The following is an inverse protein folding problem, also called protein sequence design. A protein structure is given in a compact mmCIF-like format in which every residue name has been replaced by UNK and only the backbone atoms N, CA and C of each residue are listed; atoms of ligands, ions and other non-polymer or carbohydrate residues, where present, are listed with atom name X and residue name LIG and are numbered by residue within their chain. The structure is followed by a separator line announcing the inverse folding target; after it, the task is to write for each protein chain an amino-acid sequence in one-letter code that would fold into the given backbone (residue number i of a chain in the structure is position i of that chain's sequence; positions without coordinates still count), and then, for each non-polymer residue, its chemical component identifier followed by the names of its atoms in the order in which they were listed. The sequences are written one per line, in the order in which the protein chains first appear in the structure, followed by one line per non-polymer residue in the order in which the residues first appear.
data_IF_554070572641
#
_entry.id   IF_554070572641
#
_cell.length_a   1.000
_cell.length_b   1.000
_cell.length_c   1.000
_cell.angle_alpha   90.00
_cell.angle_beta   90.00
_cell.angle_gamma   90.00
#
_symmetry.space_group_name_H-M   'P 1'
#
loop_
_entity.id
_entity.type
_entity.pdbx_description
1 polymer ?
#
# COMPACT_ATOMS: atom_id res chain seq x y z
N UNK A 1 3.49 -25.25 -9.14
CA UNK A 1 4.26 -27.06 -9.42
C UNK A 1 3.65 -27.66 -10.07
N UNK A 2 2.13 -27.67 -10.11
CA UNK A 2 1.30 -28.36 -11.19
C UNK A 2 1.53 -27.82 -12.89
N UNK A 3 1.30 -26.71 -12.78
CA UNK A 3 1.89 -25.94 -14.18
C UNK A 3 3.33 -26.27 -14.52
N UNK A 4 4.37 -26.40 -13.53
CA UNK A 4 5.76 -26.58 -14.45
C UNK A 4 5.85 -28.00 -14.91
N UNK A 5 4.77 -29.34 -14.49
CA UNK A 5 4.15 -30.70 -14.80
C UNK A 5 3.17 -31.11 -15.97
N UNK A 6 2.50 -29.79 -16.55
CA UNK A 6 1.49 -29.59 -17.08
C UNK A 6 1.54 -28.93 -18.73
N UNK A 7 2.83 -29.11 -18.92
CA UNK A 7 3.54 -29.03 -20.47
C UNK A 7 2.90 -27.57 -20.99
N UNK A 8 2.25 -26.25 -20.46
CA UNK A 8 2.06 -24.70 -21.06
C UNK A 8 3.41 -24.37 -21.32
N UNK A 9 2.87 -23.80 -22.64
CA UNK A 9 3.85 -23.09 -23.17
C UNK A 9 3.71 -21.34 -22.06
N UNK A 10 4.43 -21.18 -21.24
CA UNK A 10 4.34 -20.30 -20.39
C UNK A 10 5.82 -20.34 -19.69
N UNK A 11 6.48 -19.05 -19.92
CA UNK A 11 7.47 -18.66 -19.16
C UNK A 11 7.64 -18.39 -17.52
N UNK A 12 8.32 -18.33 -17.14
CA UNK A 12 8.65 -18.15 -15.28
C UNK A 12 9.12 -17.02 -14.94
N UNK A 13 8.96 -15.97 -14.33
CA UNK A 13 9.38 -14.88 -14.16
C UNK A 13 10.01 -15.52 -12.43
N UNK A 14 11.02 -14.98 -12.03
CA UNK A 14 11.20 -15.49 -10.99
C UNK A 14 12.61 -14.02 -10.55
N UNK A 15 13.02 -13.62 -8.68
CA UNK A 15 13.55 -13.00 -8.56
C UNK A 15 15.19 -13.56 -7.87
N UNK A 16 15.94 -12.21 -7.53
CA UNK A 16 16.93 -12.90 -7.31
C UNK A 16 17.04 -13.73 -6.08
N UNK A 17 16.11 -12.90 -4.82
CA UNK A 17 16.34 -13.83 -3.48
C UNK A 17 15.53 -15.18 -3.83
N UNK A 18 14.63 -15.60 -5.03
CA UNK A 18 14.68 -16.71 -5.31
C UNK A 18 15.93 -17.81 -5.97
N UNK A 19 16.34 -16.71 -6.78
CA UNK A 19 17.61 -18.10 -7.17
C UNK A 19 18.87 -17.76 -6.52
N UNK A 20 18.96 -17.26 -5.18
CA UNK A 20 19.78 -17.16 -3.77
C UNK A 20 19.68 -18.59 -3.50
N UNK A 21 18.14 -18.65 -3.03
CA UNK A 21 17.79 -19.84 -2.09
C UNK A 21 17.43 -21.21 -2.80
N UNK A 22 16.96 -21.20 -4.05
CA UNK A 22 17.07 -22.01 -4.66
C UNK A 22 17.83 -22.45 -5.88
N UNK A 23 19.31 -22.14 -6.14
CA UNK A 23 20.27 -22.04 -7.18
C UNK A 23 19.70 -23.24 -8.16
N UNK A 24 19.96 -24.53 -7.98
CA UNK A 24 19.38 -25.08 -9.20
C UNK A 24 18.04 -25.19 -9.71
N UNK A 25 17.04 -24.74 -9.14
CA UNK A 25 15.88 -24.77 -9.93
C UNK A 25 16.07 -23.06 -10.02
N UNK A 26 16.74 -22.41 -10.10
CA UNK A 26 16.83 -21.07 -10.67
C UNK A 26 17.26 -21.26 -12.12
N UNK A 27 18.48 -22.42 -12.02
CA UNK A 27 19.11 -22.67 -13.31
C UNK A 27 18.13 -23.50 -13.91
N UNK A 28 17.58 -24.37 -13.75
CA UNK A 28 16.48 -25.16 -14.24
C UNK A 28 15.14 -24.64 -14.80
N UNK A 29 14.49 -23.42 -13.86
CA UNK A 29 13.60 -22.54 -14.97
C UNK A 29 14.19 -21.59 -15.53
N UNK A 30 15.25 -21.33 -15.68
CA UNK A 30 15.82 -20.00 -16.34
C UNK A 30 16.10 -20.98 -18.06
N UNK A 31 16.96 -22.15 -18.16
CA UNK A 31 17.29 -23.09 -19.36
C UNK A 31 15.64 -22.98 -19.85
N UNK A 32 14.81 -23.81 -19.22
CA UNK A 32 13.41 -23.95 -19.82
C UNK A 32 12.65 -22.85 -20.47
N UNK A 33 12.90 -21.06 -19.94
CA UNK A 33 12.52 -19.83 -20.44
C UNK A 33 13.21 -19.79 -21.53
N UNK A 34 14.38 -20.04 -21.77
CA UNK A 34 15.76 -19.96 -22.87
C UNK A 34 14.98 -21.02 -24.46
N UNK A 35 14.69 -22.19 -23.28
CA UNK A 35 14.47 -22.94 -24.62
C UNK A 35 13.03 -22.60 -25.38
N UNK A 36 12.13 -22.18 -24.71
CA UNK A 36 10.54 -21.87 -24.82
C UNK A 36 10.26 -20.03 -26.12
N UNK A 37 11.77 -19.59 -25.78
CA UNK A 37 11.89 -18.50 -26.21
C UNK A 37 12.89 -18.31 -27.40
N UNK A 38 13.36 -19.79 -27.69
CA UNK A 38 14.10 -19.91 -28.69
C UNK A 38 15.90 -19.39 -28.55
N UNK A 39 15.78 -19.24 -27.62
CA UNK A 39 17.62 -19.01 -26.75
C UNK A 39 18.15 -20.00 -26.12
N UNK A 40 19.62 -20.26 -26.76
CA UNK A 40 20.50 -21.32 -25.99
C UNK A 40 20.81 -20.62 -24.72
N UNK A 41 20.18 -20.92 -23.37
CA UNK A 41 20.43 -20.15 -21.58
C UNK A 41 22.68 -20.32 -21.89
N UNK A 42 22.81 -19.57 -21.31
CA UNK A 42 23.94 -18.69 -21.45
C UNK A 42 24.08 -19.56 -20.03
N UNK A 43 25.56 -20.26 -20.16
CA UNK A 43 26.26 -20.79 -18.67
C UNK A 43 26.45 -19.95 -17.92
N UNK A 44 27.00 -18.81 -18.03
CA UNK A 44 27.65 -18.10 -17.26
C UNK A 44 27.00 -17.06 -16.72
N UNK A 45 25.49 -17.41 -17.10
CA UNK A 45 24.41 -16.49 -15.83
C UNK A 45 24.09 -17.09 -15.07
N UNK A 46 24.34 -18.06 -14.77
CA UNK A 46 24.43 -19.15 -13.19
C UNK A 46 25.57 -18.66 -12.08
N UNK A 47 26.13 -17.87 -12.34
CA UNK A 47 27.15 -17.86 -11.50
C UNK A 47 26.63 -16.91 -9.99
N UNK A 48 25.84 -15.63 -10.37
CA UNK A 48 25.41 -15.21 -9.63
C UNK A 48 24.04 -15.27 -9.72
N UNK A 49 23.35 -14.89 -8.50
CA UNK A 49 21.74 -14.97 -8.03
C UNK A 49 21.06 -13.49 -8.77
N UNK A 50 21.96 -12.38 -8.73
CA UNK A 50 21.16 -11.36 -9.15
C UNK A 50 21.39 -11.45 -10.78
N UNK A 51 22.67 -12.27 -11.20
CA UNK A 51 22.53 -11.85 -12.80
C UNK A 51 21.93 -13.17 -13.66
N UNK A 52 21.61 -13.93 -12.98
CA UNK A 52 20.17 -15.08 -13.16
C UNK A 52 18.75 -14.29 -13.37
N UNK A 53 18.67 -13.59 -12.29
CA UNK A 53 17.63 -12.99 -12.16
C UNK A 53 17.46 -12.01 -13.58
N UNK A 54 18.21 -11.11 -13.60
CA UNK A 54 18.72 -10.40 -14.97
C UNK A 54 18.64 -10.93 -16.26
N UNK A 55 19.46 -11.45 -16.46
CA UNK A 55 19.15 -12.67 -17.36
C UNK A 55 17.86 -12.81 -17.71
N UNK A 56 17.17 -13.77 -16.74
CA UNK A 56 15.93 -14.12 -16.60
C UNK A 56 14.65 -12.84 -17.24
N UNK A 57 14.84 -12.05 -16.85
CA UNK A 57 14.00 -10.34 -16.87
C UNK A 57 14.52 -10.25 -17.96
N UNK A 58 15.53 -10.44 -18.96
CA UNK A 58 15.79 -10.29 -20.89
C UNK A 58 15.33 -11.35 -21.14
N UNK A 59 14.86 -12.54 -21.15
CA UNK A 59 14.34 -13.97 -21.93
C UNK A 59 13.04 -13.15 -21.56
N UNK A 60 12.41 -13.07 -20.36
CA UNK A 60 10.98 -12.42 -20.85
C UNK A 60 10.26 -11.12 -21.29
N UNK A 61 11.45 -10.17 -21.44
CA UNK A 61 11.16 -9.27 -22.30
C UNK A 61 11.02 -9.83 -23.74
N UNK A 62 11.58 -10.35 -24.38
CA UNK A 62 11.65 -11.37 -25.44
C UNK A 62 10.63 -12.20 -25.59
N UNK A 63 10.18 -12.88 -24.89
CA UNK A 63 8.95 -13.54 -24.51
C UNK A 63 7.77 -12.59 -24.38
N UNK A 64 7.77 -11.35 -24.37
CA UNK A 64 6.37 -10.25 -24.34
C UNK A 64 6.27 -9.87 -25.91
N UNK A 65 7.61 -9.99 -26.56
CA UNK A 65 7.82 -9.33 -27.88
C UNK A 65 6.76 -10.63 -29.22
N UNK A 66 7.52 -12.24 -28.56
CA UNK A 66 6.60 -13.45 -29.22
C UNK A 66 5.34 -13.85 -28.76
N UNK A 67 4.86 -12.98 -28.05
CA UNK A 67 3.32 -13.57 -27.55
C UNK A 67 3.29 -13.99 -26.55
N UNK A 68 4.53 -14.64 -25.61
CA UNK A 68 4.31 -15.92 -24.69
C UNK A 68 3.33 -15.34 -23.35
N UNK A 69 2.63 -16.24 -23.21
CA UNK A 69 2.13 -16.18 -21.68
C UNK A 69 3.04 -16.46 -20.22
N UNK A 70 3.03 -15.39 -19.56
CA UNK A 70 3.92 -15.63 -18.64
C UNK A 70 3.40 -16.04 -17.24
N UNK A 71 3.60 -17.31 -16.56
CA UNK A 71 3.52 -17.79 -14.70
C UNK A 71 3.36 -16.89 -13.89
N UNK A 72 2.85 -17.41 -12.69
CA UNK A 72 3.21 -16.43 -11.61
C UNK A 72 4.39 -16.24 -10.90
N UNK A 73 4.56 -14.80 -10.75
CA UNK A 73 6.36 -15.09 -10.33
C UNK A 73 6.64 -15.87 -9.20
N UNK A 74 7.74 -16.21 -9.37
CA UNK A 74 8.73 -16.74 -8.21
C UNK A 74 9.24 -15.94 -7.41
N UNK A 75 8.94 -16.10 -5.96
CA UNK A 75 9.56 -14.98 -5.02
C UNK A 75 10.33 -16.40 -4.13
N UNK A 76 11.36 -15.68 -3.33
CA UNK A 76 12.11 -16.16 -2.46
C UNK A 76 11.73 -16.32 -1.62
N UNK A 77 10.86 -15.05 -0.72
CA UNK A 77 9.99 -15.18 0.50
C UNK A 77 8.62 -14.85 0.29
N UNK A 78 7.91 -15.50 0.97
CA UNK A 78 6.31 -15.02 1.32
C UNK A 78 6.62 -14.42 2.61
N UNK A 79 6.78 -13.33 2.53
CA UNK A 79 6.84 -12.49 4.23
C UNK A 79 5.42 -12.52 4.75
N UNK A 80 4.31 -12.32 4.04
CA UNK A 80 2.86 -12.31 4.84
C UNK A 80 2.37 -13.78 5.36
N UNK A 81 3.00 -14.61 5.12
CA UNK A 81 3.04 -16.62 5.61
C UNK A 81 4.15 -16.55 6.82
N UNK A 82 4.84 -15.58 7.01
CA UNK A 82 5.59 -16.04 8.29
C UNK A 82 5.04 -16.07 9.90
N UNK A 83 4.27 -15.02 10.17
CA UNK A 83 3.65 -15.35 11.58
C UNK A 83 2.93 -16.96 11.48
N UNK A 84 2.06 -16.85 10.43
CA UNK A 84 1.05 -18.27 10.36
C UNK A 84 2.31 -19.69 10.34
N UNK A 85 3.37 -19.37 9.75
CA UNK A 85 4.53 -20.52 9.73
C UNK A 85 5.05 -20.69 11.15
N UNK A 86 5.27 -19.53 11.83
CA UNK A 86 5.81 -19.51 12.88
C UNK A 86 4.59 -20.05 14.47
N UNK A 87 3.45 -19.71 13.93
CA UNK A 87 2.30 -20.58 14.66
C UNK A 87 2.14 -21.99 14.28
N UNK A 88 2.34 -22.41 12.96
CA UNK A 88 2.51 -24.26 12.75
C UNK A 88 3.65 -24.58 13.02
N UNK A 89 4.73 -24.17 13.39
CA UNK A 89 5.76 -25.08 13.58
C UNK A 89 6.46 -24.81 15.05
N UNK A 90 6.22 -23.60 15.68
CA UNK A 90 7.03 -23.73 16.72
C UNK A 90 5.80 -24.04 18.31
N UNK A 91 4.54 -23.65 17.86
CA UNK A 91 3.74 -24.20 19.05
C UNK A 91 3.39 -25.17 19.43
N UNK A 92 3.53 -25.87 20.68
CA UNK A 92 3.24 -27.32 20.61
C UNK A 92 1.75 -28.19 20.51
N UNK A 93 1.59 -29.12 19.51
CA UNK A 93 0.53 -29.87 19.45
C UNK A 93 -0.24 -29.91 20.76
N UNK A 94 -1.34 -29.98 21.02
CA UNK A 94 -2.32 -30.98 21.90
C UNK A 94 -2.73 -30.05 23.37
N UNK A 95 -2.29 -29.23 23.86
CA UNK A 95 -2.38 -28.29 24.55
C UNK A 95 -3.87 -27.13 24.65
N UNK A 96 -4.16 -27.03 23.47
CA UNK A 96 -5.23 -26.09 23.11
C UNK A 96 -4.62 -24.97 23.08
N UNK A 97 -3.24 -24.56 22.98
CA UNK A 97 -2.68 -23.30 22.74
C UNK A 97 -2.97 -22.77 21.04
N UNK A 98 -2.35 -23.26 20.20
CA UNK A 98 -2.94 -23.55 19.10
C UNK A 98 -4.01 -22.93 18.65
N UNK A 99 -5.18 -23.94 19.12
CA UNK A 99 -6.39 -23.27 18.88
C UNK A 99 -6.75 -22.07 19.54
N UNK A 100 -6.32 -21.27 20.71
CA UNK A 100 -6.31 -20.61 21.18
C UNK A 100 -5.89 -19.49 20.71
N UNK A 101 -4.60 -19.23 19.90
CA UNK A 101 -3.92 -18.22 19.26
C UNK A 101 -4.83 -18.13 17.93
N UNK A 102 -5.00 -18.98 17.12
CA UNK A 102 -5.98 -18.99 15.98
C UNK A 102 -7.71 -18.44 16.25
N UNK A 103 -8.25 -18.43 17.23
CA UNK A 103 -9.47 -17.90 17.71
C UNK A 103 -9.07 -16.68 17.91
N UNK A 104 -8.17 -16.62 18.56
CA UNK A 104 -7.76 -14.58 19.02
C UNK A 104 -7.25 -13.78 17.64
N UNK A 105 -6.94 -14.61 16.83
CA UNK A 105 -6.38 -13.85 15.35
C UNK A 105 -7.62 -13.54 15.09
N UNK A 106 -8.53 -14.80 14.33
CA UNK A 106 -9.25 -14.88 14.10
C UNK A 106 -10.60 -13.15 14.84
N UNK A 107 -10.75 -13.62 15.85
CA UNK A 107 -11.59 -12.56 16.49
C UNK A 107 -11.04 -10.57 16.27
N UNK A 108 -9.48 -10.94 16.09
CA UNK A 108 -8.85 -9.53 16.17
C UNK A 108 -9.09 -8.87 14.87
N UNK A 109 -9.53 -10.22 13.69
CA UNK A 109 -9.49 -9.99 12.19
C UNK A 109 -10.86 -9.56 12.14
N UNK A 110 -12.26 -10.33 12.68
CA UNK A 110 -13.72 -10.09 12.19
C UNK A 110 -14.11 -9.02 13.16
N UNK A 111 -13.23 -8.01 14.39
CA UNK A 111 -13.05 -7.03 15.00
C UNK A 111 -13.02 -5.90 14.22
N UNK A 112 -12.00 -5.89 13.75
CA UNK A 112 -11.53 -5.07 13.12
C UNK A 112 -12.23 -4.75 11.27
N UNK A 113 -12.07 -5.86 11.19
CA UNK A 113 -13.91 -5.79 9.54
C UNK A 113 -14.88 -4.78 9.85
N UNK A 114 -15.47 -5.67 10.77
CA UNK A 114 -16.45 -4.91 11.36
C UNK A 114 -16.18 -3.46 11.43
N UNK A 115 -15.46 -3.08 12.16
CA UNK A 115 -15.06 -1.69 12.43
C UNK A 115 -15.32 -0.80 11.33
N UNK A 116 -13.85 -1.15 10.65
CA UNK A 116 -13.60 -0.70 8.94
C UNK A 116 -15.39 -0.70 8.02
N UNK A 117 -15.72 -1.56 8.11
CA UNK A 117 -17.21 -1.58 7.56
C UNK A 117 -18.49 -0.86 7.89
N UNK A 118 -18.54 -0.45 9.61
CA UNK A 118 -19.11 0.34 9.95
C UNK A 118 -19.07 1.89 9.65
N UNK A 119 -17.57 1.96 9.81
CA UNK A 119 -17.49 3.40 9.68
C UNK A 119 -17.54 3.75 8.07
N UNK A 120 -17.20 2.97 6.99
CA UNK A 120 -17.60 2.97 5.36
C UNK A 120 -18.98 3.05 5.06
N UNK A 121 -19.54 2.39 5.76
CA UNK A 121 -21.00 1.98 5.76
C UNK A 121 -21.70 3.68 6.01
N UNK A 122 -21.52 4.10 7.34
CA UNK A 122 -21.55 5.24 8.24
C UNK A 122 -21.34 6.63 7.08
N UNK A 123 -20.32 6.71 6.57
CA UNK A 123 -19.51 7.77 5.66
C UNK A 123 -20.56 7.53 4.32
N UNK A 124 -20.78 6.40 3.55
CA UNK A 124 -21.54 6.46 2.38
C UNK A 124 -23.39 7.21 3.19
N UNK A 125 -23.86 6.42 3.93
CA UNK A 125 -25.35 6.59 3.98
C UNK A 125 -25.35 7.87 4.62
N UNK A 126 -24.22 9.00 5.34
CA UNK A 126 -24.35 10.22 5.77
C UNK A 126 -24.17 10.91 4.97
N UNK A 127 -22.95 10.70 4.10
CA UNK A 127 -22.03 11.60 3.46
C UNK A 127 -22.39 11.46 1.98
N UNK A 128 -22.79 10.90 1.51
CA UNK A 128 -23.40 10.33 0.38
C UNK A 128 -24.73 10.55 -0.35
N UNK A 129 -25.28 9.30 0.59
CA UNK A 129 -26.70 8.77 0.44
C UNK A 129 -28.07 10.10 0.73
N UNK A 130 -27.06 10.43 1.96
CA UNK A 130 -28.31 12.12 2.60
C UNK A 130 -28.43 12.93 1.70
N UNK A 131 -26.88 13.28 1.22
CA UNK A 131 -27.02 14.22 0.50
C UNK A 131 -27.96 14.12 -0.89
N UNK A 132 -27.34 12.93 -1.91
CA UNK A 132 -28.68 12.57 -2.82
C UNK A 132 -30.18 12.38 -2.87
N UNK A 133 -30.45 11.84 -1.25
CA UNK A 133 -32.13 12.53 -0.96
C UNK A 133 -31.94 12.68 0.19
N UNK A 134 -32.28 14.15 0.41
CA UNK A 134 -32.27 15.10 1.40
C UNK A 134 -33.77 14.82 2.51
N UNK A 135 -34.40 14.38 2.23
CA UNK A 135 -35.67 13.83 3.05
C UNK A 135 -35.38 12.24 3.42
N UNK A 136 -34.56 11.66 3.29
CA UNK A 136 -34.37 10.26 3.98
C UNK A 136 -34.44 9.96 5.06
N UNK A 137 -35.05 9.30 5.59
CA UNK A 137 -36.02 9.04 6.87
C UNK A 137 -34.64 7.76 7.81
N UNK A 138 -35.20 8.00 8.80
CA UNK A 138 -33.40 7.24 9.78
C UNK A 138 -33.23 6.02 9.48
N UNK A 139 -34.96 5.50 9.36
CA UNK A 139 -35.39 4.08 8.98
C UNK A 139 -34.32 3.61 7.39
N UNK A 140 -34.81 5.01 6.31
CA UNK A 140 -33.93 4.49 4.81
C UNK A 140 -32.27 4.55 5.36
N UNK A 141 -31.58 5.81 6.16
CA UNK A 141 -29.93 5.53 6.50
C UNK A 141 -29.60 4.47 6.70
N UNK A 142 -30.62 4.18 7.98
CA UNK A 142 -29.53 2.68 8.38
C UNK A 142 -29.85 1.44 7.48
N UNK A 143 -31.07 1.41 6.88
CA UNK A 143 -31.01 0.22 5.83
C UNK A 143 -29.94 0.28 4.61
N UNK A 144 -30.03 1.79 3.89
CA UNK A 144 -28.81 1.77 3.05
C UNK A 144 -27.45 1.55 3.61
N UNK A 145 -26.67 2.28 5.00
CA UNK A 145 -25.99 1.76 5.75
C UNK A 145 -25.55 0.12 5.61
N UNK A 146 -26.65 -0.51 6.19
CA UNK A 146 -26.59 -2.54 5.89
C UNK A 146 -26.63 -2.58 4.66
N UNK A 147 -26.93 -2.05 3.54
CA UNK A 147 -26.92 -2.51 2.21
C UNK A 147 -25.42 -2.53 1.84
N UNK A 148 -25.11 -1.43 2.05
CA UNK A 148 -23.96 -1.08 2.05
C UNK A 148 -22.57 -2.34 2.51
N UNK A 149 -23.10 -2.50 3.70
CA UNK A 149 -21.79 -3.51 4.79
C UNK A 149 -21.81 -4.93 3.50
N UNK A 150 -23.16 -5.40 2.88
CA UNK A 150 -23.32 -6.50 2.29
C UNK A 150 -22.54 -6.16 1.19
N UNK A 151 -23.01 -4.91 0.52
CA UNK A 151 -22.41 -4.54 -0.83
C UNK A 151 -20.53 -4.78 -0.84
N UNK A 152 -20.49 -3.64 -0.04
CA UNK A 152 -18.49 -3.82 0.47
C UNK A 152 -18.05 -5.05 1.16
N UNK A 153 -18.87 -6.07 1.65
CA UNK A 153 -17.70 -7.56 1.73
C UNK A 153 -18.02 -8.61 0.35
N UNK A 154 -19.31 -8.08 -0.51
CA UNK A 154 -19.21 -8.85 -1.73
C UNK A 154 -17.73 -8.39 -2.68
N UNK A 155 -17.33 -6.90 -2.80
CA UNK A 155 -16.35 -6.24 -2.94
C UNK A 155 -15.15 -7.12 -2.78
N UNK A 156 -14.70 -6.95 -1.54
CA UNK A 156 -14.21 -7.08 -0.98
C UNK A 156 -13.25 -8.82 -1.25
N UNK A 157 -15.04 -9.93 -1.14
CA UNK A 157 -14.50 -11.18 -1.44
C UNK A 157 -14.03 -11.21 -3.03
N UNK A 158 -14.54 -10.53 -3.73
CA UNK A 158 -13.89 -10.38 -4.89
C UNK A 158 -12.45 -10.17 -5.24
N UNK A 159 -11.87 -9.09 -4.56
CA UNK A 159 -11.04 -8.56 -4.92
C UNK A 159 -9.78 -9.11 -4.18
N UNK A 160 -10.00 -10.01 -2.94
CA UNK A 160 -9.00 -10.55 -1.65
C UNK A 160 -7.90 -11.51 -2.41
N UNK A 161 -8.75 -11.95 -3.09
CA UNK A 161 -7.72 -13.07 -4.18
C UNK A 161 -6.74 -12.82 -4.85
N UNK A 162 -6.90 -11.54 -5.26
CA UNK A 162 -6.20 -11.42 -6.42
C UNK A 162 -4.75 -10.68 -6.00
N UNK A 163 -4.67 -10.06 -4.37
CA UNK A 163 -4.10 -9.37 -3.49
C UNK A 163 -2.52 -10.47 -3.07
N UNK A 164 -3.21 -12.13 -3.37
CA UNK A 164 -1.87 -12.61 -3.23
C UNK A 164 -0.99 -12.57 -4.52
N UNK A 165 -1.15 -11.83 -5.24
CA UNK A 165 -0.36 -11.82 -6.15
C UNK A 165 1.22 -11.36 -5.89
N UNK A 166 2.44 -12.26 -6.12
CA UNK A 166 3.60 -11.71 -5.77
C UNK A 166 3.88 -10.69 -6.32
N UNK A 167 3.29 -9.95 -7.58
CA UNK A 167 3.84 -8.66 -8.07
C UNK A 167 3.62 -7.45 -6.76
N UNK A 168 2.73 -7.72 -5.96
CA UNK A 168 2.57 -6.66 -4.69
C UNK A 168 3.76 -6.32 -3.68
N UNK A 169 4.61 -7.33 -3.25
CA UNK A 169 5.90 -7.44 -2.82
C UNK A 169 5.20 -7.62 -1.24
N UNK A 170 4.18 -7.96 -1.21
CA UNK A 170 3.65 -8.18 0.08
C UNK A 170 2.64 -7.23 0.30
N UNK A 171 1.46 -7.77 1.43
CA UNK A 171 0.18 -6.99 1.56
C UNK A 171 0.71 -5.30 2.23
N UNK A 172 1.65 -5.66 3.42
CA UNK A 172 1.85 -4.61 3.88
C UNK A 172 2.37 -3.40 2.92
N UNK A 173 3.22 -3.73 1.70
CA UNK A 173 3.51 -2.86 0.72
C UNK A 173 2.48 -2.57 -0.36
N UNK A 174 1.53 -3.17 -0.47
CA UNK A 174 0.24 -2.94 -1.29
C UNK A 174 -0.58 -1.81 -0.65
N UNK A 175 -0.69 -1.98 0.71
CA UNK A 175 -1.42 -0.99 2.01
C UNK A 175 -0.69 0.28 1.46
N UNK A 176 0.50 0.20 1.71
CA UNK A 176 1.52 1.79 2.04
C UNK A 176 1.18 2.36 0.54
N UNK A 177 1.45 1.51 -0.08
CA UNK A 177 1.64 2.17 -1.95
C UNK A 177 0.18 2.66 -2.17
N UNK A 178 -0.97 2.18 -1.62
CA UNK A 178 -2.38 2.68 -1.79
C UNK A 178 -2.86 3.77 -1.13
N UNK A 179 -2.24 3.69 -0.11
CA UNK A 179 -2.53 4.63 0.85
C UNK A 179 -1.96 6.04 0.67
N UNK A 180 -0.54 5.72 -0.29
CA UNK A 180 0.52 6.98 -0.85
C UNK A 180 -0.48 7.84 -1.50
N UNK A 181 -1.40 7.04 -2.27
CA UNK A 181 -2.37 8.22 -3.45
C UNK A 181 -3.34 9.53 -2.54
N UNK A 182 -3.58 8.43 -1.38
CA UNK A 182 -4.72 9.65 -0.74
C UNK A 182 -4.40 10.56 0.38
N UNK A 183 -3.59 9.55 1.67
CA UNK A 183 -2.76 9.96 3.24
C UNK A 183 -2.35 11.46 2.83
N UNK A 184 -1.31 12.14 2.28
CA UNK A 184 -0.17 13.20 1.92
C UNK A 184 -1.54 13.62 1.73
N UNK A 185 -2.38 13.95 0.74
CA UNK A 185 -3.15 14.96 0.14
C UNK A 185 -3.96 15.38 1.68
N UNK A 186 -4.64 14.23 2.16
CA UNK A 186 -5.74 14.11 3.30
C UNK A 186 -4.67 15.06 4.47
N UNK A 187 -3.77 14.68 4.23
CA UNK A 187 -2.91 15.29 6.09
C UNK A 187 -2.22 16.70 5.43
N UNK A 188 -1.79 16.81 3.90
CA UNK A 188 -1.68 18.62 3.90
C UNK A 188 -2.61 19.28 3.93
N UNK A 189 -4.11 19.27 3.61
CA UNK A 189 -5.38 19.77 3.71
C UNK A 189 -5.75 19.78 5.10
N UNK A 190 -5.53 19.07 5.56
CA UNK A 190 -6.04 19.41 7.38
C UNK A 190 -5.33 19.95 7.73
N UNK A 191 -3.75 19.09 7.79
CA UNK A 191 -3.08 20.65 8.40
C UNK A 191 -3.29 21.92 7.97
N UNK A 192 -3.19 22.38 6.93
CA UNK A 192 -3.48 23.57 6.44
C UNK A 192 -4.14 24.19 6.95
N UNK A 193 -5.56 23.62 6.74
CA UNK A 193 -6.93 24.06 7.02
C UNK A 193 -7.22 24.66 8.63
N UNK A 194 -6.21 23.80 9.62
CA UNK A 194 -6.15 23.60 11.21
C UNK A 194 -4.70 24.92 10.99
N UNK A 195 -4.23 25.09 10.92
CA UNK A 195 -2.87 26.19 10.93
C UNK A 195 -3.26 27.17 9.95
N UNK A 196 -3.74 27.29 9.11
CA UNK A 196 -4.07 28.56 8.21
C UNK A 196 -5.38 28.99 8.12
N UNK A 197 -5.43 29.99 8.96
CA UNK A 197 -7.29 30.44 9.05
C UNK A 197 -7.50 30.82 8.00
N UNK A 198 -7.12 31.46 7.13
CA UNK A 198 -7.37 32.65 5.91
C UNK A 198 -7.42 31.60 4.35
N UNK A 199 -6.76 30.45 5.07
CA UNK A 199 -6.67 29.61 3.27
C UNK A 199 -8.35 29.22 2.47
N UNK A 200 -8.22 29.81 1.58
CA UNK A 200 -9.61 29.52 0.65
C UNK A 200 -9.98 27.61 0.51
N UNK A 201 -11.65 27.75 0.27
CA UNK A 201 -12.27 26.73 0.15
C UNK A 201 -11.65 25.75 -0.65
N UNK A 202 -11.41 26.28 -1.81
CA UNK A 202 -10.44 26.06 -3.17
C UNK A 202 -9.50 24.54 -2.47
N UNK A 203 -8.68 25.23 -1.87
CA UNK A 203 -7.72 24.10 -1.31
C UNK A 203 -7.76 22.74 -0.90
N UNK A 204 -8.85 22.59 -0.11
CA UNK A 204 -9.50 21.41 0.39
C UNK A 204 -9.40 20.50 -1.37
N UNK A 205 -10.38 20.69 -2.23
CA UNK A 205 -10.57 20.14 -3.26
C UNK A 205 -9.38 19.85 -4.77
N UNK A 206 -8.72 21.24 -4.19
CA UNK A 206 -7.63 21.29 -4.91
C UNK A 206 -6.32 20.03 -4.36
N UNK A 207 -6.36 19.90 -3.18
CA UNK A 207 -4.93 19.27 -2.50
C UNK A 207 -5.62 17.88 -2.66
N UNK A 208 -7.03 17.47 -2.67
CA UNK A 208 -7.39 16.11 -2.72
C UNK A 208 -7.78 15.47 -4.48
N UNK A 209 -7.84 16.29 -5.24
CA UNK A 209 -7.28 16.01 -6.66
C UNK A 209 -5.93 15.98 -6.61
N UNK A 210 -5.12 16.99 -6.57
CA UNK A 210 -3.82 16.90 -7.02
C UNK A 210 -3.11 15.84 -6.54
N UNK A 211 -3.23 15.30 -5.10
CA UNK A 211 -2.36 14.25 -4.85
C UNK A 211 -2.73 12.87 -5.31
N UNK A 212 -3.16 12.40 -5.82
CA UNK A 212 -3.50 10.91 -6.33
C UNK A 212 -2.88 11.22 -7.34
N UNK A 213 -2.80 11.83 -8.60
CA UNK A 213 -2.51 12.51 -9.91
C UNK A 213 -0.99 12.70 -9.52
N UNK A 214 -0.31 13.40 -9.01
CA UNK A 214 0.65 13.72 -8.51
C UNK A 214 1.65 12.42 -8.13
N UNK A 215 1.26 11.64 -6.99
CA UNK A 215 1.60 10.20 -6.48
C UNK A 215 1.94 9.20 -8.09
N UNK A 216 0.50 9.20 -8.83
CA UNK A 216 0.55 8.83 -9.80
C UNK A 216 1.51 8.99 -10.89
N UNK A 217 1.77 10.21 -10.97
CA UNK A 217 2.80 10.70 -11.91
C UNK A 217 4.45 10.15 -11.42
N UNK A 218 4.57 10.29 -10.54
CA UNK A 218 5.99 10.06 -9.58
C UNK A 218 5.71 8.27 -9.43
N UNK A 219 5.14 7.64 -9.46
CA UNK A 219 4.76 6.19 -9.23
C UNK A 219 5.45 5.37 -10.44
N UNK A 220 4.63 6.30 -11.76
CA UNK A 220 4.43 5.59 -12.93
C UNK A 220 5.73 6.63 -13.91
N UNK A 221 6.43 7.24 -13.66
CA UNK A 221 7.54 8.37 -14.32
C UNK A 221 8.26 7.18 -15.41
N UNK A 222 8.73 6.30 -14.66
CA UNK A 222 9.35 5.43 -16.12
C UNK A 222 8.22 4.56 -17.14
N UNK A 223 7.15 4.86 -17.13
CA UNK A 223 6.40 4.26 -17.91
C UNK A 223 5.54 5.28 -18.73
N UNK A 224 5.99 6.32 -18.56
CA UNK A 224 5.61 7.86 -20.06
C UNK A 224 6.59 7.85 -20.85
N UNK A 225 6.10 7.73 -22.24
CA UNK A 225 6.25 7.85 -23.12
C UNK A 225 7.19 9.16 -23.66
N UNK A 226 8.49 9.15 -23.97
CA UNK A 226 9.71 10.21 -24.19
C UNK A 226 10.19 10.64 -22.74
N UNK A 227 9.15 10.71 -21.74
CA UNK A 227 9.68 11.55 -20.38
C UNK A 227 9.88 10.21 -19.40
N UNK A 228 10.14 8.77 -19.82
CA UNK A 228 10.21 7.76 -18.73
C UNK A 228 12.25 6.99 -19.41
N UNK A 229 12.55 7.73 -20.54
CA UNK A 229 13.99 7.50 -20.48
C UNK A 229 14.73 8.38 -19.51
N UNK A 230 13.91 9.33 -19.42
CA UNK A 230 15.40 10.31 -18.73
C UNK A 230 15.58 9.83 -17.35
N UNK A 231 16.78 10.28 -16.82
CA UNK A 231 17.47 9.59 -15.87
C UNK A 231 16.31 10.37 -14.34
N UNK A 232 15.70 11.56 -14.40
CA UNK A 232 14.99 11.82 -13.19
C UNK A 232 13.86 11.03 -13.53
N UNK A 233 13.37 10.57 -14.41
CA UNK A 233 11.81 9.97 -14.14
C UNK A 233 11.95 8.62 -13.76
N UNK A 234 13.10 7.51 -13.88
CA UNK A 234 14.06 6.31 -13.55
C UNK A 234 13.80 6.94 -11.92
N UNK A 235 14.61 7.86 -11.34
CA UNK A 235 15.16 7.75 -10.08
C UNK A 235 13.65 8.10 -9.24
N UNK A 236 12.78 9.10 -10.15
CA UNK A 236 11.56 9.14 -8.74
C UNK A 236 10.49 8.20 -9.31
N UNK A 237 10.66 7.41 -9.65
CA UNK A 237 9.82 5.90 -10.23
C UNK A 237 10.33 4.67 -8.74
N UNK A 238 11.75 4.75 -9.02
CA UNK A 238 12.70 3.98 -8.16
C UNK A 238 12.56 4.41 -6.75
N UNK A 239 11.57 5.41 -6.29
CA UNK A 239 11.98 5.91 -4.75
C UNK A 239 11.08 5.14 -3.65
N UNK A 240 11.36 5.03 -2.53
CA UNK A 240 10.60 4.00 -1.60
C UNK A 240 9.23 4.53 -1.31
N UNK A 241 8.35 3.97 -0.59
CA UNK A 241 6.72 4.78 -1.22
C UNK A 241 6.30 5.46 0.20
N UNK A 242 7.53 5.55 1.03
CA UNK A 242 7.56 6.91 1.89
C UNK A 242 8.63 8.06 1.43
N UNK A 243 9.16 7.70 0.37
CA UNK A 243 10.29 9.32 0.46
C UNK A 243 8.74 10.21 -0.50
N UNK A 244 8.10 8.50 -1.87
CA UNK A 244 7.13 9.33 -2.65
C UNK A 244 6.39 10.56 -2.09
N UNK A 245 5.55 9.68 -0.94
CA UNK A 245 4.69 10.49 0.07
C UNK A 245 5.00 11.78 0.70
N UNK A 246 6.25 11.73 1.10
CA UNK A 246 6.74 13.21 1.05
C UNK A 246 7.01 14.15 0.58
N UNK A 247 7.66 13.61 -0.71
CA UNK A 247 7.17 14.28 -2.09
C UNK A 247 6.17 14.85 -2.22
N UNK A 248 5.04 14.31 -2.04
CA UNK A 248 4.03 14.80 -2.69
C UNK A 248 3.13 15.67 -1.51
N UNK A 249 3.22 15.32 0.08
CA UNK A 249 2.92 16.11 0.81
C UNK A 249 3.83 17.39 0.50
N UNK A 250 4.53 17.63 0.88
CA UNK A 250 5.53 18.92 0.60
C UNK A 250 5.21 19.62 -1.22
N UNK A 251 4.83 19.19 -2.02
CA UNK A 251 4.67 19.93 -2.66
C UNK A 251 3.10 20.29 -3.03
N UNK A 252 2.00 19.41 -2.45
CA UNK A 252 0.38 20.11 -2.15
C UNK A 252 0.78 21.12 -1.27
N UNK A 253 1.53 20.77 -0.24
CA UNK A 253 1.58 22.70 0.48
C UNK A 253 2.20 23.49 0.21
N UNK A 254 3.15 23.46 -0.49
CA UNK A 254 3.40 24.31 -1.88
C UNK A 254 2.51 24.99 -2.46
N UNK A 255 1.58 24.11 -3.13
CA UNK A 255 0.71 24.20 -4.21
C UNK A 255 -0.66 25.35 -3.07
N UNK A 256 -0.72 25.01 -2.31
CA UNK A 256 -1.75 25.54 -0.89
C UNK A 256 -1.42 26.62 -0.53
N UNK A 257 0.00 27.32 -0.11
CA UNK A 257 0.11 28.12 0.11
C UNK A 257 0.40 28.79 -1.26
N UNK A 258 0.78 28.68 -2.24
CA UNK A 258 0.50 29.32 -3.43
C UNK A 258 -0.73 30.18 -3.42
N UNK A 259 -1.93 29.56 -3.31
CA UNK A 259 -3.63 29.74 -3.68
C UNK A 259 -3.49 30.35 -2.64
N UNK A 260 -2.95 30.27 -1.49
CA UNK A 260 -3.46 30.94 -0.16
C UNK A 260 -3.05 32.21 -0.34
N UNK A 261 -1.80 32.30 -0.34
CA UNK A 261 -1.00 33.85 -1.03
C UNK A 261 -1.84 34.80 -2.37
N UNK A 262 -2.10 34.53 -3.30
CA UNK A 262 -2.77 34.77 -4.13
C UNK A 262 -4.41 34.94 -4.31
N UNK A 263 -4.94 34.24 -3.53
CA UNK A 263 -6.70 34.73 -3.14
C UNK A 263 -6.86 34.06 -1.54
N UNK A 264 -6.17 34.55 -0.91
CA UNK A 264 -6.38 35.20 0.84
C UNK A 264 -8.07 35.15 0.92
N UNK A 265 -8.70 34.40 1.67
CA UNK A 265 -9.87 34.61 2.07
C UNK A 265 -10.16 36.04 2.84
N UNK A 266 -11.00 37.18 2.76
CA UNK A 266 -10.84 37.98 4.12
C UNK A 266 -11.18 38.25 5.33
N UNK A 267 -11.39 37.53 5.41
CA UNK A 267 -11.83 37.14 7.26
C UNK A 267 -11.66 35.48 7.54
N UNK A 268 -10.56 35.49 8.33
CA UNK A 268 -9.80 34.27 8.99
C UNK A 268 -11.42 33.24 9.36
N UNK A 269 -11.46 31.53 8.92
CA UNK A 269 -12.41 30.99 9.46
C UNK A 269 -12.46 30.75 11.06
N UNK A 270 -13.73 30.99 11.66
CA UNK A 270 -14.03 30.60 12.73
C UNK A 270 -14.36 29.39 13.17
N UNK A 271 -13.16 28.60 13.63
CA UNK A 271 -12.89 27.37 13.98
C UNK A 271 -13.94 27.30 15.77
N UNK A 272 -14.75 25.77 15.82
CA UNK A 272 -15.81 26.07 16.71
C UNK A 272 -15.02 25.67 17.95
N UNK A 273 -15.12 26.83 19.03
CA UNK A 273 -14.39 26.30 20.33
C UNK A 273 -15.36 25.85 21.26
N UNK A 274 -15.20 24.25 21.36
CA UNK A 274 -15.97 24.18 22.69
C UNK A 274 -15.16 24.57 24.42
N UNK A 275 -15.73 25.26 24.39
CA UNK A 275 -15.32 25.82 25.76
C UNK A 275 -15.16 24.51 27.41
N UNK A 276 -15.59 23.49 26.77
CA UNK A 276 -16.09 22.42 28.23
C UNK A 276 -15.07 21.36 28.05
N UNK A 277 -13.80 21.84 27.00
CA UNK A 277 -12.78 20.60 26.89
C UNK A 277 -11.58 21.58 26.92
N UNK A 278 -11.07 20.93 28.50
CA UNK A 278 -10.04 21.73 28.87
C UNK A 278 -8.64 20.86 27.77
N UNK A 279 -7.72 21.93 27.69
CA UNK A 279 -6.61 21.88 26.77
C UNK A 279 -5.07 21.48 27.44
N UNK A 280 -5.19 22.06 28.83
CA UNK A 280 -4.60 21.55 29.49
C UNK A 280 -3.50 20.36 29.75
N UNK A 281 -2.51 19.98 29.16
CA UNK A 281 -1.88 18.64 29.84
C UNK A 281 -1.37 18.51 31.16
N UNK A 282 -2.26 17.74 31.89
CA UNK A 282 -1.35 17.51 33.10
C UNK A 282 -0.06 16.71 33.32
N UNK A 283 0.74 17.24 34.59
CA UNK A 283 2.21 17.35 34.88
C UNK A 283 2.43 15.72 34.27
N UNK A 284 1.42 14.65 35.15
CA UNK A 284 2.07 13.14 34.78
C UNK A 284 2.19 12.81 33.72
N UNK A 285 0.89 13.35 32.49
CA UNK A 285 0.98 12.87 31.32
C UNK A 285 2.61 13.38 30.73
N UNK A 286 3.37 14.54 31.13
CA UNK A 286 3.79 14.61 30.48
C UNK A 286 5.11 14.57 30.55
N UNK A 287 5.46 13.76 32.11
CA UNK A 287 6.49 12.88 32.69
C UNK A 287 6.50 11.32 31.90
N UNK A 288 5.30 10.94 31.60
CA UNK A 288 5.24 9.84 30.41
C UNK A 288 5.70 9.97 29.46
N UNK A 289 5.07 11.06 28.79
CA UNK A 289 5.52 11.54 27.34
C UNK A 289 6.60 11.73 27.19
N UNK A 290 7.64 12.23 27.84
CA UNK A 290 8.93 12.49 27.97
C UNK A 290 9.92 11.20 28.12
N UNK A 291 9.20 10.45 28.94
CA UNK A 291 10.09 8.58 29.28
C UNK A 291 9.67 8.20 27.52
N UNK A 292 8.79 8.31 27.07
CA UNK A 292 8.58 7.87 25.53
C UNK A 292 9.15 8.41 24.67
N UNK A 293 9.56 9.35 24.77
CA UNK A 293 10.40 10.15 23.78
C UNK A 293 12.11 9.85 24.11
N UNK A 294 12.84 9.50 25.34
CA UNK A 294 13.40 9.10 25.79
C UNK A 294 13.76 8.23 25.26
N UNK A 295 12.74 6.77 25.60
CA UNK A 295 13.01 5.43 25.91
C UNK A 295 13.32 4.98 24.24
N UNK A 296 12.48 6.09 23.39
CA UNK A 296 12.46 6.16 21.74
C UNK A 296 14.08 6.48 21.25
N UNK A 297 14.33 7.58 21.98
CA UNK A 297 15.45 7.89 21.46
C UNK A 297 16.59 7.13 21.70
N UNK A 298 16.53 6.38 22.95
CA UNK A 298 17.77 5.75 23.32
C UNK A 298 17.85 4.28 22.51
N UNK A 299 16.33 3.80 22.36
CA UNK A 299 16.67 2.69 20.91
C UNK A 299 17.12 2.84 19.56
N UNK A 300 16.80 4.29 19.18
CA UNK A 300 17.31 5.05 18.04
C UNK A 300 19.21 4.73 18.41
N UNK A 301 19.49 5.63 19.67
CA UNK A 301 21.23 5.17 19.62
C UNK A 301 21.93 3.81 20.05
N UNK A 302 20.95 2.97 20.35
CA UNK A 302 21.75 1.47 21.23
C UNK A 302 21.73 0.77 19.51
N UNK A 303 20.69 1.17 18.79
CA UNK A 303 20.50 0.62 17.59
C UNK A 303 21.35 1.52 15.57
N UNK A 304 22.06 2.41 16.18
CA UNK A 304 22.47 2.95 14.62
C UNK A 304 23.54 2.37 14.41
#
# INVERSE_FOLDING_TARGET
MKALLAGEQVVFPFTANFAELNPALAVEVYARNASLVGVTADKAAGENAADLAKANQDLLNKADEQGINKATKLVGYDYDAAFPTLIRQLLPPGNGLKGFVLAAIFGAVVSSLASMLNSSSTIFAMDIFRKLKKDATQFQLVTTGRICVVAFVLIAMLIAPSLDNPKFGGIFTFIQEFQGFISPGILAIFLFGVLVHRAPRACGTVGLILNPILYALIKWADRIPNIGDLAIAKQLAGLAFLNRMAICFAVVLVVLTIMRLAMPMPRPVDLPVNPKMNLESKGDVKVWGALVVLATLALYAVFW
#
